data_IF_934144578812
#
_entry.id   IF_934144578812
#
_cell.length_a   1.000
_cell.length_b   1.000
_cell.length_c   1.000
_cell.angle_alpha   90.00
_cell.angle_beta   90.00
_cell.angle_gamma   90.00
#
_symmetry.space_group_name_H-M   'P 1'
#
loop_
_entity.id
_entity.type
_entity.pdbx_description
1 polymer ?
#
# COMPACT_ATOMS: atom_id res chain seq x y z
N UNK A 1 -7.53 5.17 20.60
CA UNK A 1 -6.37 5.13 20.15
C UNK A 1 -6.01 6.69 20.95
N UNK A 2 -6.43 6.85 22.54
CA UNK A 2 -6.07 7.98 23.10
C UNK A 2 -5.18 7.66 24.13
N UNK A 3 -4.88 6.71 24.28
CA UNK A 3 -4.12 6.06 25.70
C UNK A 3 -2.57 6.26 25.64
N UNK A 4 -2.10 7.03 24.96
CA UNK A 4 -0.78 7.20 24.65
C UNK A 4 -0.57 8.28 25.36
N UNK A 5 0.83 8.25 26.47
CA UNK A 5 1.72 9.06 26.70
C UNK A 5 2.58 10.24 25.95
N UNK A 6 2.48 11.51 26.47
CA UNK A 6 3.37 12.37 25.32
C UNK A 6 5.03 11.70 24.95
N UNK A 7 5.02 10.70 25.84
CA UNK A 7 6.89 10.23 25.73
C UNK A 7 6.57 8.97 24.76
N UNK A 8 5.38 7.95 24.85
CA UNK A 8 5.31 7.10 23.86
C UNK A 8 5.12 7.70 22.67
N UNK A 9 4.48 9.06 22.26
CA UNK A 9 4.36 9.42 21.49
C UNK A 9 5.51 9.64 20.62
N UNK A 10 6.30 10.44 21.19
CA UNK A 10 7.86 10.97 21.16
C UNK A 10 8.94 9.75 21.15
N UNK A 11 8.57 8.87 21.50
CA UNK A 11 9.28 7.47 20.83
C UNK A 11 8.73 6.84 19.67
N UNK A 12 7.78 6.56 19.61
CA UNK A 12 7.25 6.33 18.35
C UNK A 12 7.27 7.13 16.82
N UNK A 13 7.67 8.80 17.37
CA UNK A 13 8.17 9.68 16.32
C UNK A 13 9.48 9.41 15.94
N UNK A 14 10.52 9.12 17.17
CA UNK A 14 11.84 8.74 16.52
C UNK A 14 12.06 7.55 16.00
N UNK A 15 11.02 6.62 16.64
CA UNK A 15 11.40 5.01 15.78
C UNK A 15 10.93 5.32 14.19
N UNK A 16 10.12 6.57 13.66
CA UNK A 16 9.45 6.22 12.28
C UNK A 16 10.21 7.39 11.93
N UNK A 17 10.92 8.06 12.57
CA UNK A 17 12.32 9.16 11.96
C UNK A 17 13.22 8.70 11.21
N UNK A 18 13.70 7.46 11.83
CA UNK A 18 14.99 6.47 11.79
C UNK A 18 14.46 5.56 10.50
N UNK A 19 13.48 5.53 9.89
CA UNK A 19 13.22 4.52 9.01
C UNK A 19 13.41 5.92 7.73
N UNK A 20 14.05 5.11 6.74
CA UNK A 20 14.68 5.82 5.59
C UNK A 20 12.96 6.35 4.89
N UNK A 21 12.91 7.65 4.38
CA UNK A 21 11.96 7.85 3.19
C UNK A 21 12.47 7.16 1.90
N UNK A 22 11.18 7.03 1.28
CA UNK A 22 10.83 6.31 -0.01
C UNK A 22 11.04 7.38 -1.05
N UNK A 23 12.11 6.67 -2.33
CA UNK A 23 12.01 7.70 -3.26
C UNK A 23 11.72 6.90 -4.74
N UNK A 24 12.77 7.21 -5.57
CA UNK A 24 12.41 6.33 -7.12
C UNK A 24 13.30 5.40 -7.55
N UNK A 25 14.11 5.09 -6.47
CA UNK A 25 14.65 3.84 -5.97
C UNK A 25 14.22 2.80 -5.38
N UNK A 26 13.20 3.54 -4.55
CA UNK A 26 12.32 2.42 -3.68
C UNK A 26 11.21 1.60 -4.26
N UNK A 27 11.62 0.32 -4.36
CA UNK A 27 10.38 -0.92 -4.83
C UNK A 27 9.36 -0.83 -3.38
N UNK A 28 8.13 -0.20 -3.72
CA UNK A 28 6.97 -0.74 -2.92
C UNK A 28 5.96 -1.37 -3.10
N UNK A 29 5.31 -2.04 -2.28
CA UNK A 29 4.32 -2.49 -2.46
C UNK A 29 2.66 -2.07 -2.15
N UNK A 30 1.85 -2.28 -2.81
CA UNK A 30 0.66 -1.82 -2.72
C UNK A 30 -0.93 -2.99 -2.69
N UNK A 31 -1.03 -2.90 -1.52
CA UNK A 31 -2.54 -3.97 -1.54
C UNK A 31 -3.65 -3.44 -2.01
N UNK A 32 -4.74 -3.84 -3.14
CA UNK A 32 -5.70 -3.14 -3.55
C UNK A 32 -6.46 -4.00 -3.62
N UNK A 33 -7.82 -3.78 -3.42
CA UNK A 33 -9.45 -4.96 -3.90
C UNK A 33 -9.14 -5.00 -5.32
N UNK A 34 -9.68 -6.77 -6.00
CA UNK A 34 -9.37 -6.84 -7.11
C UNK A 34 -10.66 -6.30 -8.00
N UNK A 35 -11.34 -5.76 -7.49
CA UNK A 35 -12.06 -4.80 -8.62
C UNK A 35 -11.49 -3.63 -9.89
N UNK A 36 -10.59 -3.39 -9.06
CA UNK A 36 -9.29 -2.29 -9.48
C UNK A 36 -8.82 -2.79 -10.81
N UNK A 37 -8.75 -4.11 -11.20
CA UNK A 37 -7.74 -4.80 -12.04
C UNK A 37 -8.76 -4.61 -13.32
N UNK A 38 -9.57 -4.16 -13.65
CA UNK A 38 -10.43 -3.95 -14.74
C UNK A 38 -10.42 -2.58 -15.49
N UNK A 39 -10.04 -1.66 -14.48
CA UNK A 39 -9.86 -0.47 -14.29
C UNK A 39 -8.13 -0.43 -14.98
N UNK A 40 -7.25 -1.28 -14.35
CA UNK A 40 -5.54 -1.47 -15.07
C UNK A 40 -5.62 -2.08 -16.04
N UNK A 41 -6.30 -3.41 -16.58
CA UNK A 41 -6.44 -3.90 -17.61
C UNK A 41 -6.79 -2.85 -19.35
N UNK A 42 -8.16 -2.32 -18.93
CA UNK A 42 -8.74 -1.16 -19.91
C UNK A 42 -7.69 0.32 -19.70
N UNK A 43 -6.47 0.49 -19.13
CA UNK A 43 -5.71 1.41 -19.07
C UNK A 43 -6.63 2.87 -18.53
N UNK A 44 -7.83 2.74 -18.14
CA UNK A 44 -8.40 3.93 -17.05
C UNK A 44 -7.26 4.12 -16.15
N UNK A 45 -6.86 3.12 -15.22
CA UNK A 45 -6.19 3.42 -14.47
C UNK A 45 -4.54 3.10 -14.70
N UNK A 46 -3.50 4.10 -14.84
CA UNK A 46 -2.35 3.96 -14.99
C UNK A 46 -1.23 4.11 -14.22
N UNK A 47 -1.73 4.91 -13.09
CA UNK A 47 -0.88 5.47 -11.92
C UNK A 47 -1.04 4.46 -10.39
N UNK A 48 -0.64 4.64 -9.55
CA UNK A 48 -0.65 4.01 -8.02
C UNK A 48 -0.61 5.43 -7.33
N UNK A 49 -1.37 5.40 -6.07
CA UNK A 49 -1.72 6.46 -5.55
C UNK A 49 -1.98 6.11 -3.85
N UNK A 50 -2.36 6.85 -3.23
CA UNK A 50 -2.71 6.72 -1.78
C UNK A 50 -1.54 6.25 -0.76
N UNK A 51 -1.79 5.31 0.18
CA UNK A 51 -0.51 4.34 0.70
C UNK A 51 -0.06 3.22 0.47
N UNK A 52 1.22 3.58 0.30
CA UNK A 52 2.13 2.09 -0.13
C UNK A 52 2.97 2.16 1.14
N UNK A 53 3.70 0.92 1.08
CA UNK A 53 4.94 0.42 2.14
C UNK A 53 6.21 0.07 1.16
N UNK A 54 6.95 -0.10 1.78
CA UNK A 54 8.29 -0.70 1.37
C UNK A 54 8.15 -2.18 0.67
N UNK A 55 8.66 -2.56 -0.58
CA UNK A 55 8.57 -4.14 -0.60
C UNK A 55 9.19 -5.00 0.62
N UNK A 56 10.58 -4.33 0.91
CA UNK A 56 11.31 -4.88 2.11
C UNK A 56 10.84 -5.04 2.88
N UNK A 57 10.36 -4.34 3.23
CA UNK A 57 9.24 -4.48 4.43
C UNK A 57 7.98 -5.31 4.69
N UNK A 58 7.44 -5.86 3.53
CA UNK A 58 5.97 -6.31 3.39
C UNK A 58 6.25 -7.35 2.59
N UNK A 59 7.43 -7.34 1.85
CA UNK A 59 7.14 -8.93 0.95
C UNK A 59 7.55 -10.15 1.35
N UNK A 60 7.46 -10.50 3.18
CA UNK A 60 7.07 -11.90 3.37
C UNK A 60 4.98 -11.79 3.89
N UNK A 61 4.75 -10.89 3.39
CA UNK A 61 2.98 -10.97 3.57
C UNK A 61 2.17 -11.09 2.31
N UNK A 62 3.28 -10.48 1.11
CA UNK A 62 2.95 -10.92 -0.22
C UNK A 62 1.69 -12.35 -0.57
N UNK A 63 1.77 -13.15 -0.25
CA UNK A 63 1.31 -14.38 -0.97
C UNK A 63 0.16 -15.23 0.60
N UNK A 64 -0.14 -14.63 1.20
CA UNK A 64 -1.10 -14.84 2.21
C UNK A 64 -2.83 -14.57 1.71
N UNK A 65 -3.65 -15.39 2.34
CA UNK A 65 -4.93 -15.01 1.84
C UNK A 65 -5.86 -13.96 2.61
N UNK A 66 -6.68 -14.00 1.88
CA UNK A 66 -7.59 -12.11 1.88
C UNK A 66 -7.82 -12.15 3.60
N UNK A 67 -8.17 -13.25 4.41
CA UNK A 67 -8.34 -12.69 5.61
C UNK A 67 -7.24 -12.40 6.44
N UNK A 68 -5.43 -13.37 6.50
CA UNK A 68 -4.64 -12.61 7.09
C UNK A 68 -4.06 -11.66 6.52
N UNK A 69 -4.57 -11.00 4.95
CA UNK A 69 -4.21 -10.22 4.43
C UNK A 69 -4.75 -8.38 4.92
N UNK A 70 -5.80 -8.90 5.10
CA UNK A 70 -6.78 -7.99 5.95
C UNK A 70 -6.53 -7.57 7.07
N UNK A 71 -6.10 -8.81 7.85
CA UNK A 71 -5.71 -8.59 9.22
C UNK A 71 -4.14 -7.70 9.85
N UNK A 72 -3.28 -7.74 8.45
CA UNK A 72 -2.05 -7.30 8.18
C UNK A 72 -2.02 -6.29 8.66
N UNK A 73 -2.80 -5.87 6.91
CA UNK A 73 -2.84 -4.47 6.50
C UNK A 73 -4.14 -3.64 7.36
N UNK A 74 -4.35 -3.96 8.52
CA UNK A 74 -6.24 -3.46 9.04
C UNK A 74 -7.33 -2.69 8.31
N UNK A 75 -7.28 -3.47 6.41
CA UNK A 75 -8.08 -2.76 5.72
C UNK A 75 -9.85 -3.81 6.05
N UNK A 76 -10.06 -3.93 6.90
CA UNK A 76 -11.15 -3.92 7.91
C UNK A 76 -12.38 -2.67 7.97
N UNK A 77 -11.51 -1.37 7.50
CA UNK A 77 -12.29 -0.47 7.96
C UNK A 77 -13.78 -0.14 7.42
N UNK A 78 -14.41 0.75 7.72
CA UNK A 78 -16.12 0.56 7.45
C UNK A 78 -16.07 0.99 5.75
N UNK A 79 -16.89 0.52 5.00
CA UNK A 79 -16.74 0.20 3.69
C UNK A 79 -15.71 -0.31 2.94
N UNK A 80 -14.94 -1.02 3.54
CA UNK A 80 -13.86 -1.37 3.05
C UNK A 80 -14.27 -2.73 2.06
N UNK A 81 -13.71 -2.79 1.03
CA UNK A 81 -14.02 -3.68 -0.43
C UNK A 81 -13.40 -4.96 0.01
N UNK A 82 -12.46 -5.10 0.90
CA UNK A 82 -12.15 -6.22 1.08
C UNK A 82 -12.71 -7.00 1.92
N UNK A 83 -13.10 -6.65 3.26
CA UNK A 83 -14.56 -6.87 3.81
C UNK A 83 -15.90 -7.74 3.20
N UNK A 84 -16.02 -7.06 2.27
CA UNK A 84 -17.19 -7.04 1.52
C UNK A 84 -16.85 -8.35 0.46
N UNK A 85 -15.26 -8.42 -0.33
CA UNK A 85 -15.03 -9.70 -0.95
C UNK A 85 -15.15 -10.57 -0.17
N UNK A 86 -14.50 -10.52 1.03
CA UNK A 86 -14.46 -11.84 2.35
C UNK A 86 -15.98 -11.92 2.76
N UNK A 87 -17.01 -11.35 2.88
CA UNK A 87 -17.68 -11.33 3.45
C UNK A 87 -18.62 -12.32 2.02
N UNK A 88 -18.86 -12.31 0.95
CA UNK A 88 -18.99 -12.68 -0.82
C UNK A 88 -18.20 -13.84 -0.76
N UNK A 89 -17.33 -14.63 -0.04
CA UNK A 89 -16.85 -15.79 0.24
C UNK A 89 -15.48 -16.02 -0.92
N UNK A 90 -14.88 -14.48 -1.54
CA UNK A 90 -13.83 -14.30 -2.28
C UNK A 90 -12.43 -14.53 -1.60
N UNK A 91 -11.78 -14.68 -2.10
CA UNK A 91 -10.42 -14.86 -1.54
C UNK A 91 -9.00 -14.26 -2.69
N UNK A 92 -9.06 -13.18 -2.76
CA UNK A 92 -8.54 -12.41 -3.94
C UNK A 92 -8.59 -10.70 -3.40
N UNK A 93 -7.51 -10.81 -3.72
CA UNK A 93 -6.98 -8.96 -4.38
C UNK A 93 -5.71 -8.98 -4.89
N UNK A 94 -5.18 -7.70 -5.17
CA UNK A 94 -4.31 -7.13 -6.11
C UNK A 94 -3.07 -6.72 -5.10
N UNK A 95 -1.92 -7.06 -5.88
CA UNK A 95 -0.57 -6.10 -5.07
C UNK A 95 -0.08 -6.01 -6.51
N UNK A 96 0.25 -4.74 -5.97
CA UNK A 96 1.37 -3.92 -7.03
C UNK A 96 2.67 -3.70 -6.20
N UNK A 97 3.72 -4.40 -7.06
CA UNK A 97 5.30 -4.24 -6.61
C UNK A 97 6.00 -3.84 -7.44
N UNK A 98 6.59 -2.23 -7.57
CA UNK A 98 7.47 -1.61 -8.03
C UNK A 98 7.81 -0.21 -7.95
N UNK A 99 8.82 0.57 -8.76
CA UNK A 99 9.40 1.89 -8.27
C UNK A 99 8.32 2.98 -8.77
N UNK A 100 8.41 4.09 -8.64
CA UNK A 100 7.61 5.30 -8.99
C UNK A 100 7.96 6.34 -9.42
N UNK A 101 8.02 6.62 -10.37
CA UNK A 101 8.43 7.57 -11.13
C UNK A 101 8.73 8.84 -10.32
N UNK A 102 9.83 9.59 -10.31
CA UNK A 102 9.48 11.36 -10.05
C UNK A 102 8.83 11.57 -8.68
N UNK A 103 9.36 10.48 -7.83
CA UNK A 103 8.99 10.65 -6.28
C UNK A 103 9.06 12.03 -5.65
N UNK A 104 9.85 13.30 -5.40
CA UNK A 104 10.47 13.79 -5.34
C UNK A 104 9.46 14.80 -4.54
N UNK A 105 9.03 15.02 -3.20
CA UNK A 105 8.09 15.99 -2.65
C UNK A 105 6.99 15.71 -2.73
N UNK A 106 6.33 14.40 -3.59
CA UNK A 106 5.75 14.04 -3.61
C UNK A 106 4.97 12.65 -2.42
N UNK A 107 5.73 12.20 -1.70
CA UNK A 107 5.92 11.14 -1.09
C UNK A 107 5.97 11.76 0.44
N UNK A 108 4.89 11.46 1.48
CA UNK A 108 5.13 12.02 2.68
C UNK A 108 4.78 10.92 3.59
N UNK A 109 5.10 10.95 5.46
CA UNK A 109 4.73 9.52 5.99
C UNK A 109 3.14 10.17 6.47
N UNK A 110 2.28 9.40 6.53
CA UNK A 110 1.12 9.87 6.99
C UNK A 110 0.88 10.01 8.60
N UNK A 111 1.53 11.23 8.78
CA UNK A 111 1.35 12.10 10.63
C UNK A 111 0.28 12.81 10.81
N UNK A 112 -0.25 12.50 12.01
CA UNK A 112 -1.77 13.39 12.31
C UNK A 112 -0.88 14.69 13.21
N UNK A 113 -1.92 15.68 13.78
CA UNK A 113 -1.49 16.22 14.22
C UNK A 113 -0.85 16.14 15.75
N UNK A 114 -1.25 14.89 16.68
CA UNK A 114 -0.27 14.15 17.51
C UNK A 114 1.04 13.81 17.03
N UNK A 115 1.38 13.26 16.32
CA UNK A 115 2.44 13.11 15.67
C UNK A 115 3.42 13.55 15.11
N UNK A 116 3.13 15.59 15.09
CA UNK A 116 3.57 16.33 14.22
C UNK A 116 3.52 16.44 12.90
N UNK A 117 2.28 15.74 12.74
CA UNK A 117 1.74 15.97 10.88
C UNK A 117 0.46 17.18 10.73
N UNK A 118 0.11 16.82 9.65
CA UNK A 118 -1.34 17.69 8.75
C UNK A 118 -2.36 16.58 8.60
N UNK A 119 -1.81 15.22 8.48
CA UNK A 119 -2.98 14.39 7.99
C UNK A 119 -4.32 14.21 8.85
N UNK A 120 -5.38 13.92 8.05
CA UNK A 120 -6.56 13.87 8.97
C UNK A 120 -7.57 12.98 8.39
N UNK A 121 -6.69 11.92 7.29
CA UNK A 121 -7.56 10.30 6.93
C UNK A 121 -7.94 9.73 7.56
N UNK A 122 -8.72 9.19 7.49
CA UNK A 122 -9.32 8.37 8.16
C UNK A 122 -9.33 6.82 7.83
N UNK A 123 -9.21 5.55 8.62
CA UNK A 123 -8.84 4.22 8.32
C UNK A 123 -8.40 3.82 6.83
N UNK A 124 -7.73 3.52 6.62
CA UNK A 124 -6.37 2.34 7.54
C UNK A 124 -5.67 2.93 8.20
N UNK A 125 -5.60 4.45 7.70
CA UNK A 125 -4.30 4.88 8.20
C UNK A 125 -4.23 5.09 9.59
N UNK A 126 -3.33 5.23 10.71
CA UNK A 126 -3.48 5.27 12.23
C UNK A 126 -3.02 6.79 12.28
N UNK A 127 -2.33 7.69 11.46
CA UNK A 127 -1.76 8.76 11.52
C UNK A 127 -0.22 8.85 12.14
N UNK A 128 0.41 7.75 12.89
CA UNK A 128 1.31 7.66 13.32
C UNK A 128 2.87 7.23 12.11
N UNK A 129 2.09 7.28 11.18
CA UNK A 129 3.22 6.74 10.13
C UNK A 129 3.31 5.09 10.03
N UNK A 130 3.18 4.49 10.56
CA UNK A 130 2.53 3.09 10.22
C UNK A 130 1.77 2.55 9.80
N UNK A 131 1.21 1.49 9.28
CA UNK A 131 0.30 0.53 8.96
C UNK A 131 -0.67 0.24 10.24
N UNK A 132 -1.39 -0.03 10.92
CA UNK A 132 -2.40 -0.45 11.55
C UNK A 132 -2.64 -1.83 11.94
N UNK A 133 -1.27 -2.11 11.53
CA UNK A 133 -0.66 -3.93 11.27
C UNK A 133 -1.18 -4.41 12.91
N UNK A 134 -2.37 -5.65 12.89
CA UNK A 134 -2.45 -6.39 13.98
C UNK A 134 -1.64 -7.14 14.24
N UNK A 135 -0.42 -7.58 13.64
CA UNK A 135 0.97 -8.66 13.96
C UNK A 135 1.76 -7.34 14.94
N UNK A 136 2.67 -8.71 15.45
CA UNK A 136 3.52 -8.04 16.21
C UNK A 136 4.82 -7.39 15.52
N UNK A 137 4.54 -6.43 14.04
CA UNK A 137 5.34 -5.91 13.19
C UNK A 137 5.22 -4.71 13.30
N UNK A 138 6.29 -3.65 12.91
CA UNK A 138 6.10 -2.08 13.04
C UNK A 138 6.51 -2.29 11.69
N UNK A 139 5.06 -2.06 10.69
CA UNK A 139 5.71 -1.95 9.24
C UNK A 139 5.16 -0.18 8.80
N UNK A 140 6.34 0.60 8.11
CA UNK A 140 6.58 2.10 7.98
C UNK A 140 5.21 2.12 6.60
N UNK A 141 4.84 3.07 6.71
CA UNK A 141 3.27 3.39 5.72
C UNK A 141 4.29 4.84 5.59
N UNK A 142 3.52 4.99 4.07
CA UNK A 142 3.93 6.18 3.48
C UNK A 142 2.91 6.42 2.21
N UNK A 143 2.19 7.75 1.83
CA UNK A 143 1.43 8.12 1.25
C UNK A 143 1.68 9.07 0.14
N UNK A 144 1.20 8.79 -1.31
CA UNK A 144 1.63 9.49 -2.08
C UNK A 144 0.22 10.76 -2.17
N UNK A 145 0.49 11.98 -1.85
CA UNK A 145 0.14 13.13 -1.72
C UNK A 145 -0.86 13.88 -3.00
N UNK A 146 -0.09 13.18 -4.13
CA UNK A 146 -1.54 13.41 -5.42
C UNK A 146 -2.12 12.44 -5.74
N UNK A 147 -2.74 12.67 -7.21
CA UNK A 147 -3.89 11.78 -7.40
C UNK A 147 -3.00 10.14 -7.57
N UNK A 148 -1.41 10.01 -8.35
CA UNK A 148 -0.83 8.76 -8.06
C UNK A 148 0.22 8.88 -8.86
N UNK A 149 1.08 8.10 -8.76
CA UNK A 149 2.87 8.05 -9.72
C UNK A 149 2.41 7.24 -10.40
N UNK A 150 2.86 7.53 -11.68
CA UNK A 150 3.31 6.45 -12.57
C UNK A 150 4.64 5.22 -12.16
N UNK A 151 4.27 4.21 -12.36
CA UNK A 151 5.23 3.19 -12.30
C UNK A 151 6.60 3.31 -13.22
N UNK A 152 7.42 2.73 -12.55
CA UNK A 152 8.20 2.50 -13.48
C UNK A 152 8.18 1.22 -14.50
N UNK A 153 9.08 1.27 -15.40
CA UNK A 153 9.27 0.30 -16.86
C UNK A 153 9.59 -1.48 -16.06
N UNK A 154 8.62 -2.36 -16.39
CA UNK A 154 8.63 -3.38 -15.27
C UNK A 154 8.02 -4.07 -14.34
N UNK A 155 7.36 -2.91 -13.56
CA UNK A 155 6.46 -2.53 -12.35
C UNK A 155 5.12 -3.33 -12.44
N UNK A 156 4.86 -4.27 -11.34
CA UNK A 156 3.68 -4.97 -11.89
C UNK A 156 2.59 -5.40 -10.97
N UNK A 157 1.82 -5.97 -11.32
CA UNK A 157 0.56 -6.19 -10.20
C UNK A 157 0.15 -7.65 -10.92
N UNK A 158 0.00 -8.32 -9.50
CA UNK A 158 -0.42 -9.67 -9.45
C UNK A 158 -1.57 -9.91 -8.77
N UNK A 159 -2.32 -11.11 -9.18
CA UNK A 159 -3.44 -11.34 -8.14
C UNK A 159 -2.94 -12.50 -7.35
N UNK A 160 -3.63 -12.23 -5.89
CA UNK A 160 -3.00 -13.13 -5.11
C UNK A 160 -4.65 -13.84 -5.39
N UNK A 161 -5.04 -15.10 -5.13
CA UNK A 161 -6.21 -15.51 -5.08
C UNK A 161 -5.74 -17.22 -4.64
N UNK A 162 -6.35 -17.30 -3.60
CA UNK A 162 -6.67 -18.51 -2.68
C UNK A 162 -5.07 -18.76 -2.18
N UNK A 163 -4.57 -16.97 -1.68
CA UNK A 163 -3.13 -17.43 -1.00
C UNK A 163 -1.89 -17.42 -2.38
N UNK A 164 -2.30 -17.88 -3.43
CA UNK A 164 -1.45 -18.02 -4.86
C UNK A 164 -1.26 -16.72 -5.42
N UNK A 165 -0.08 -16.21 -5.70
CA UNK A 165 0.34 -14.90 -6.45
C UNK A 165 0.73 -15.73 -7.88
N UNK A 166 0.04 -14.53 -8.60
CA UNK A 166 0.18 -14.80 -9.91
C UNK A 166 0.35 -13.35 -10.75
N UNK A 167 1.64 -13.09 -11.56
CA UNK A 167 1.84 -11.92 -12.48
C UNK A 167 0.47 -11.83 -13.34
N UNK A 168 0.11 -10.44 -13.47
CA UNK A 168 -1.09 -10.43 -14.98
C UNK A 168 -0.69 -9.26 -15.35
N UNK A 169 -0.22 -8.13 -14.67
CA UNK A 169 0.27 -7.06 -15.80
C UNK A 169 1.98 -6.97 -15.38
N UNK A 170 1.98 -5.52 -15.90
CA UNK A 170 3.22 -5.15 -15.99
C UNK A 170 3.41 -3.73 -16.85
N UNK A 171 3.60 -2.73 -16.06
CA UNK A 171 3.88 -1.61 -16.72
C UNK A 171 4.89 -1.29 -17.91
N UNK A 172 4.46 -0.75 -18.75
CA UNK A 172 4.70 -0.35 -19.80
C UNK A 172 4.99 1.37 -19.71
N UNK A 173 5.89 2.00 -20.07
CA UNK A 173 6.66 3.51 -20.13
C UNK A 173 6.69 3.61 -21.55
N UNK A 174 6.63 3.18 -22.31
CA UNK A 174 6.64 3.64 -24.14
C UNK A 174 5.25 3.76 -23.95
N UNK A 175 4.08 2.72 -23.56
CA UNK A 175 2.61 3.06 -23.86
C UNK A 175 1.86 3.54 -22.50
N UNK A 176 2.68 4.17 -21.59
CA UNK A 176 2.07 4.36 -20.39
C UNK A 176 0.84 4.23 -19.82
N UNK A 177 1.27 2.52 -19.85
CA UNK A 177 -0.03 1.91 -18.98
C UNK A 177 0.19 0.57 -18.80
N UNK A 178 -0.18 -0.29 -18.11
CA UNK A 178 -0.12 -1.88 -17.60
C UNK A 178 -0.56 -2.68 -19.16
N UNK A 179 0.38 -3.27 -19.26
CA UNK A 179 -0.07 -4.79 -20.53
C UNK A 179 0.14 -5.90 -19.88
N UNK A 180 -0.84 -6.52 -20.70
CA UNK A 180 -0.36 -8.38 -20.00
C UNK A 180 0.69 -8.42 -20.08
N UNK A 181 1.01 -9.05 -18.77
CA UNK A 181 2.13 -10.05 -18.57
C UNK A 181 2.66 -11.22 -19.05
N UNK A 182 3.33 -11.92 -20.16
CA UNK A 182 3.60 -12.36 -20.88
C UNK A 182 4.94 -12.91 -20.49
N UNK A 183 4.92 -14.16 -20.04
CA UNK A 183 5.63 -15.10 -19.39
C UNK A 183 7.22 -15.59 -20.80
#
# INVERSE_FOLDING_TARGET
MDDMTEEQVGQMKRIRDDVPMIDDNTVVTKVMPYEYLDGFISGRNTQIGGFVARQVDTGHLGSQNLKQTIDNFALDYEGSRFTEAMANGQDRYLIFEGKLMETQGLIDIPRGYRFGGKHQNLPPCTLNGFIACRSDEILPEYTILEDGRFPEQGSTISVIENGIKRKILKFDDEEMKFIPYKN
#
